data_IF_388549622453
#
_entry.id   IF_388549622453
#
_cell.length_a   1.000
_cell.length_b   1.000
_cell.length_c   1.000
_cell.angle_alpha   90.00
_cell.angle_beta   90.00
_cell.angle_gamma   90.00
#
_symmetry.space_group_name_H-M   'P 1'
#
loop_
_entity.id
_entity.type
_entity.pdbx_description
1 polymer ?
#
# COMPACT_ATOMS: atom_id res chain seq x y z
N UNK A 1 -13.24 3.25 8.46
CA UNK A 1 -14.58 2.84 8.68
C UNK A 1 -15.43 4.11 9.00
N UNK A 2 -16.39 3.76 8.35
CA UNK A 2 -17.88 5.15 8.27
C UNK A 2 -19.16 4.75 9.19
N UNK A 3 -19.80 5.61 9.64
CA UNK A 3 -20.83 5.59 10.24
C UNK A 3 -22.32 6.60 8.80
N UNK A 4 -23.49 5.95 9.15
CA UNK A 4 -24.35 6.42 8.53
C UNK A 4 -24.34 7.36 8.00
N UNK A 5 -23.48 8.73 8.75
CA UNK A 5 -23.68 10.20 7.73
C UNK A 5 -22.31 10.57 7.25
N UNK A 6 -21.24 9.29 7.26
CA UNK A 6 -19.97 9.15 6.47
C UNK A 6 -18.99 9.97 7.33
N UNK A 7 -19.14 10.01 8.48
CA UNK A 7 -18.15 10.30 9.33
C UNK A 7 -17.29 9.41 9.77
N UNK A 8 -16.05 9.52 10.11
CA UNK A 8 -14.92 9.03 10.47
C UNK A 8 -15.47 7.81 11.99
N UNK A 9 -15.26 6.60 12.02
CA UNK A 9 -15.91 6.05 13.29
C UNK A 9 -15.25 4.68 13.82
N UNK A 10 -15.33 4.09 14.80
CA UNK A 10 -14.26 3.01 15.58
C UNK A 10 -14.78 2.10 14.82
N UNK A 11 -13.94 0.61 14.22
CA UNK A 11 -14.76 -0.53 14.08
C UNK A 11 -15.44 -1.20 15.00
N UNK A 12 -14.93 -1.09 15.66
CA UNK A 12 -16.23 -2.03 16.78
C UNK A 12 -16.19 -3.68 16.66
N UNK A 13 -17.55 -3.82 16.21
CA UNK A 13 -17.70 -5.64 16.61
C UNK A 13 -17.46 -5.48 15.48
N UNK A 14 -16.77 -5.18 13.89
CA UNK A 14 -16.17 -5.46 12.93
C UNK A 14 -14.85 -6.36 13.08
N UNK A 15 -14.10 -5.92 14.12
CA UNK A 15 -13.14 -6.96 14.25
C UNK A 15 -13.15 -8.66 14.58
N UNK A 16 -14.52 -8.55 14.67
CA UNK A 16 -14.74 -10.04 15.22
C UNK A 16 -15.38 -10.38 14.35
N UNK A 17 -15.66 -9.76 12.99
CA UNK A 17 -16.35 -10.78 11.82
C UNK A 17 -16.14 -11.78 10.92
N UNK A 18 -14.42 -11.84 10.71
CA UNK A 18 -13.62 -12.58 10.19
C UNK A 18 -12.42 -12.75 10.64
N UNK A 19 -11.92 -13.91 10.93
CA UNK A 19 -10.12 -14.19 11.54
C UNK A 19 -9.57 -13.16 10.12
N UNK A 20 -8.28 -12.24 10.51
CA UNK A 20 -7.83 -11.24 10.22
C UNK A 20 -8.30 -10.00 9.96
N UNK A 21 -9.37 -9.93 10.45
CA UNK A 21 -9.64 -8.03 10.76
C UNK A 21 -9.20 -8.14 12.40
N UNK A 22 -8.75 -6.61 11.97
CA UNK A 22 -7.92 -6.10 12.92
C UNK A 22 -8.20 -4.81 13.08
N UNK A 23 -7.65 -4.00 14.11
CA UNK A 23 -7.49 -2.57 14.79
C UNK A 23 -6.19 -2.18 14.35
N UNK A 24 -5.98 -1.17 12.77
CA UNK A 24 -4.55 -0.83 12.88
C UNK A 24 -4.36 0.85 14.00
N UNK A 25 -3.41 1.59 13.50
CA UNK A 25 -2.76 2.70 14.36
C UNK A 25 -4.16 3.65 14.77
N UNK A 26 -4.97 3.86 13.89
CA UNK A 26 -6.28 4.80 14.18
C UNK A 26 -7.73 4.28 14.31
N UNK A 27 -8.19 4.71 15.56
CA UNK A 27 -9.83 4.39 15.83
C UNK A 27 -10.41 4.23 14.47
N UNK A 28 -10.47 4.57 12.97
CA UNK A 28 -11.88 4.57 12.39
C UNK A 28 -11.06 3.51 11.42
N UNK A 29 -9.70 2.90 11.74
CA UNK A 29 -8.89 2.24 10.31
C UNK A 29 -9.21 0.88 10.60
N UNK A 30 -9.79 -0.05 9.82
CA UNK A 30 -9.73 -1.48 10.32
C UNK A 30 -8.56 -1.89 8.89
N UNK A 31 -7.55 -3.14 9.23
CA UNK A 31 -7.18 -4.24 8.59
C UNK A 31 -8.23 -5.51 7.90
N UNK A 32 -7.89 -5.94 7.22
CA UNK A 32 -8.25 -7.20 6.36
C UNK A 32 -7.27 -7.94 5.69
N UNK A 33 -7.16 -9.05 6.39
CA UNK A 33 -5.51 -9.69 5.81
C UNK A 33 -6.16 -10.81 5.07
N UNK A 34 -5.85 -11.31 4.51
CA UNK A 34 -5.70 -13.38 4.16
C UNK A 34 -4.74 -13.84 4.67
N UNK A 35 -5.14 -15.59 4.94
CA UNK A 35 -3.94 -16.24 5.10
C UNK A 35 -3.03 -16.23 3.39
N UNK A 36 -1.67 -17.10 3.50
CA UNK A 36 -1.44 -17.39 2.23
C UNK A 36 -2.00 -18.61 1.11
N UNK A 37 -2.29 -18.37 0.63
CA UNK A 37 -2.92 -18.72 -0.60
C UNK A 37 -2.20 -19.82 -1.77
N UNK A 38 -2.24 -20.71 -2.14
CA UNK A 38 -1.47 -21.63 -3.30
C UNK A 38 -1.87 -21.17 -4.61
N UNK A 39 -2.79 -19.93 -4.68
CA UNK A 39 -3.52 -20.03 -6.09
C UNK A 39 -3.97 -18.09 -5.90
N UNK A 40 -3.81 -17.56 -7.18
CA UNK A 40 -4.59 -15.70 -7.17
C UNK A 40 -6.18 -16.11 -7.17
N UNK A 41 -6.72 -17.12 -7.43
CA UNK A 41 -8.14 -17.90 -7.42
C UNK A 41 -8.65 -17.68 -5.95
N UNK A 42 -7.72 -18.62 -5.15
CA UNK A 42 -7.89 -19.21 -3.78
C UNK A 42 -8.00 -17.65 -3.06
N UNK A 43 -7.15 -16.68 -3.10
CA UNK A 43 -6.74 -15.45 -2.88
C UNK A 43 -8.13 -14.38 -2.78
N UNK A 44 -8.60 -15.12 -4.30
CA UNK A 44 -9.64 -13.62 -4.52
C UNK A 44 -10.87 -14.36 -4.17
N UNK A 45 -11.20 -16.06 -3.39
CA UNK A 45 -12.21 -16.50 -2.79
C UNK A 45 -11.82 -16.06 -1.73
N UNK A 46 -10.72 -16.05 -0.97
CA UNK A 46 -10.97 -15.99 0.47
C UNK A 46 -11.20 -13.79 0.97
N UNK A 47 -10.38 -13.39 -0.03
CA UNK A 47 -10.64 -12.08 0.32
C UNK A 47 -12.33 -12.19 0.01
N UNK A 48 -12.90 -12.43 -1.09
CA UNK A 48 -14.30 -11.98 -1.21
C UNK A 48 -14.73 -12.14 0.26
N UNK A 49 -14.79 -13.63 0.50
CA UNK A 49 -15.45 -14.05 1.40
C UNK A 49 -15.60 -13.20 2.90
N UNK A 50 -13.95 -12.42 3.51
CA UNK A 50 -13.44 -11.81 4.62
C UNK A 50 -14.10 -10.66 4.48
N UNK A 51 -14.02 -9.83 2.97
CA UNK A 51 -15.01 -8.16 2.71
C UNK A 51 -15.99 -8.90 3.27
N UNK A 52 -16.56 -9.60 2.32
CA UNK A 52 -18.42 -9.86 2.61
C UNK A 52 -18.87 -9.92 4.15
N UNK A 53 -18.00 -10.95 5.28
CA UNK A 53 -18.36 -10.70 6.11
C UNK A 53 -18.29 -9.26 7.41
N UNK A 54 -17.35 -8.86 6.66
CA UNK A 54 -17.12 -7.21 7.70
C UNK A 54 -18.55 -6.32 6.70
N UNK A 55 -18.79 -6.40 5.48
CA UNK A 55 -19.44 -5.44 4.77
C UNK A 55 -21.03 -6.03 5.79
N UNK A 56 -21.72 -7.25 5.90
CA UNK A 56 -22.49 -7.60 6.37
C UNK A 56 -23.09 -7.37 7.41
N UNK A 57 -21.14 -7.43 8.11
CA UNK A 57 -21.85 -7.37 9.54
C UNK A 57 -22.01 -5.62 10.13
N UNK A 58 -21.11 -4.63 9.07
CA UNK A 58 -20.96 -3.52 9.27
C UNK A 58 -22.52 -2.71 8.66
N UNK A 59 -23.44 -3.22 7.69
CA UNK A 59 -24.65 -3.03 7.45
C UNK A 59 -25.74 -3.85 8.91
N UNK A 60 -25.55 -4.45 9.56
CA UNK A 60 -26.28 -5.08 11.09
C UNK A 60 -26.39 -3.70 12.11
N UNK A 61 -25.14 -2.86 11.85
CA UNK A 61 -24.29 -1.71 12.92
C UNK A 61 -24.29 -0.76 12.60
N UNK A 62 -25.23 -0.43 11.07
CA UNK A 62 -25.43 0.94 11.36
C UNK A 62 -23.54 1.61 10.52
N UNK A 63 -22.70 0.96 10.11
CA UNK A 63 -21.59 0.89 9.68
C UNK A 63 -21.24 1.06 8.05
N UNK A 64 -20.42 1.88 7.17
CA UNK A 64 -20.12 1.54 6.13
C UNK A 64 -17.91 1.62 6.03
N UNK A 65 -17.65 0.87 5.02
CA UNK A 65 -16.19 0.16 4.82
C UNK A 65 -15.97 1.19 3.47
N UNK A 66 -14.98 2.32 3.65
CA UNK A 66 -14.42 2.97 2.00
C UNK A 66 -13.37 2.29 1.86
N UNK A 67 -13.01 1.89 0.47
CA UNK A 67 -11.21 1.70 0.17
C UNK A 67 -10.88 2.93 -0.57
N UNK A 68 -10.80 4.28 0.52
CA UNK A 68 -9.88 5.43 0.35
C UNK A 68 -8.72 5.10 1.54
N UNK A 69 -7.46 5.44 0.31
CA UNK A 69 -5.80 5.71 1.18
C UNK A 69 -5.77 6.67 2.23
N UNK A 70 -6.47 8.01 2.38
CA UNK A 70 -6.32 8.82 3.50
C UNK A 70 -7.91 8.90 3.78
N UNK A 71 -8.24 9.82 4.71
CA UNK A 71 -9.63 10.16 5.21
C UNK A 71 -9.93 11.53 4.25
N UNK A 72 -9.45 11.78 3.20
CA UNK A 72 -10.11 13.35 2.34
C UNK A 72 -9.59 14.20 3.26
N UNK A 73 -10.78 14.72 4.41
CA UNK A 73 -10.91 15.29 5.50
C UNK A 73 -11.40 15.39 6.43
N UNK A 74 -10.49 15.24 7.31
CA UNK A 74 -10.97 14.80 8.78
C UNK A 74 -10.26 15.93 9.83
N UNK A 75 -11.61 16.28 10.91
CA UNK A 75 -11.28 17.46 11.61
C UNK A 75 -10.45 16.80 13.18
N UNK A 76 -10.68 15.56 13.02
CA UNK A 76 -9.95 14.71 14.25
C UNK A 76 -9.96 13.06 13.97
N UNK A 77 -8.44 12.70 14.86
CA UNK A 77 -8.95 11.26 14.55
C UNK A 77 -7.87 10.59 15.57
N UNK A 78 -8.63 9.73 16.08
CA UNK A 78 -8.25 9.36 17.62
C UNK A 78 -6.99 8.27 17.70
N UNK A 79 -6.14 8.29 17.44
CA UNK A 79 -5.26 7.49 17.85
C UNK A 79 -5.29 6.04 18.81
N UNK A 80 -4.75 5.37 18.45
CA UNK A 80 -4.81 3.99 19.42
C UNK A 80 -3.48 3.83 19.95
N UNK A 81 -3.73 4.08 21.26
CA UNK A 81 -2.18 4.37 22.13
C UNK A 81 -1.46 2.64 22.36
N UNK A 82 -0.22 3.05 21.86
CA UNK A 82 0.33 2.05 22.14
C UNK A 82 2.41 2.40 22.42
N UNK A 83 2.95 1.29 23.17
CA UNK A 83 4.46 1.45 23.34
C UNK A 83 5.11 1.91 21.93
N UNK A 84 5.23 1.19 21.38
CA UNK A 84 5.61 1.52 19.66
C UNK A 84 5.55 2.87 18.96
N UNK A 85 3.65 3.03 19.10
CA UNK A 85 3.16 4.14 18.35
C UNK A 85 4.14 5.69 19.13
N UNK A 86 4.39 5.27 20.62
CA UNK A 86 4.71 6.64 21.27
C UNK A 86 6.37 6.68 21.17
N UNK A 87 7.06 5.73 20.88
CA UNK A 87 8.40 5.73 20.10
C UNK A 87 8.12 6.23 18.81
N UNK A 88 7.78 5.91 18.31
CA UNK A 88 7.42 6.57 16.48
C UNK A 88 6.99 7.84 16.60
N UNK A 89 5.95 8.77 17.57
CA UNK A 89 5.98 9.32 17.77
C UNK A 89 6.85 10.68 18.07
N UNK A 90 7.82 9.66 19.19
CA UNK A 90 9.20 10.85 19.33
C UNK A 90 10.13 10.91 18.19
N UNK A 91 10.44 10.27 17.40
CA UNK A 91 10.97 9.80 16.09
C UNK A 91 11.00 10.78 15.40
N UNK A 92 9.65 10.38 15.15
CA UNK A 92 9.59 11.23 13.38
C UNK A 92 8.32 12.57 13.82
N UNK A 93 8.10 12.63 14.94
CA UNK A 93 7.41 13.65 15.43
C UNK A 93 5.96 13.94 15.49
N UNK A 94 5.44 15.34 15.39
CA UNK A 94 4.41 15.52 14.35
C UNK A 94 3.54 15.15 13.21
N UNK A 95 4.95 14.58 12.39
CA UNK A 95 4.58 14.42 10.80
C UNK A 95 4.13 12.95 10.72
N UNK A 96 4.30 12.05 11.96
CA UNK A 96 3.72 10.63 11.88
C UNK A 96 2.57 10.89 11.85
N UNK A 97 1.56 11.62 11.97
CA UNK A 97 0.65 11.52 11.36
C UNK A 97 -0.05 11.04 9.53
N UNK A 98 1.20 11.87 9.25
CA UNK A 98 1.12 11.06 7.63
C UNK A 98 0.95 10.20 7.54
N UNK A 99 1.78 9.11 8.31
CA UNK A 99 1.93 7.67 7.69
C UNK A 99 0.23 6.95 8.70
N UNK A 100 0.11 7.50 10.11
CA UNK A 100 -1.09 6.97 10.89
C UNK A 100 -2.51 6.59 10.59
N UNK A 101 -2.64 7.95 9.74
CA UNK A 101 -3.97 8.44 8.66
C UNK A 101 -3.94 7.95 7.71
N UNK A 102 -2.93 7.17 7.02
CA UNK A 102 -3.57 6.65 5.59
C UNK A 102 -3.54 4.53 5.87
N UNK A 103 -4.24 4.24 4.88
CA UNK A 103 -4.61 3.38 4.59
C UNK A 103 -4.12 2.56 3.51
N UNK A 104 -3.29 1.50 3.11
CA UNK A 104 -2.73 0.73 1.75
C UNK A 104 -3.06 -0.43 2.03
N UNK A 105 -2.38 -1.28 0.65
CA UNK A 105 -2.77 -2.60 0.69
C UNK A 105 -1.07 -3.48 0.69
N UNK A 106 -1.12 -4.48 1.23
CA UNK A 106 0.68 -5.13 1.20
C UNK A 106 -0.11 -6.36 0.27
N UNK A 107 0.78 -6.53 -0.75
CA UNK A 107 0.83 -7.58 -1.65
C UNK A 107 2.20 -8.61 -1.03
N UNK A 108 2.19 -9.47 -0.70
CA UNK A 108 3.16 -10.45 -0.36
C UNK A 108 2.78 -11.48 -0.84
N UNK A 109 4.33 -12.10 -2.03
CA UNK A 109 4.99 -12.70 -2.69
C UNK A 109 5.54 -13.83 -2.21
N UNK A 110 5.97 -15.01 -1.88
CA UNK A 110 6.40 -16.05 -1.67
C UNK A 110 7.84 -16.10 -2.44
N UNK A 111 9.13 -15.52 -1.66
CA UNK A 111 10.61 -15.71 -2.32
C UNK A 111 10.64 -17.21 -3.13
N UNK A 112 10.92 -16.70 -4.44
CA UNK A 112 11.16 -18.04 -5.04
C UNK A 112 12.55 -18.35 -4.86
N UNK A 113 13.04 -19.53 -4.89
CA UNK A 113 14.33 -19.89 -4.42
C UNK A 113 15.06 -19.67 -6.08
N UNK A 114 16.54 -19.45 -5.59
CA UNK A 114 17.28 -18.99 -7.00
C UNK A 114 17.24 -17.34 -7.52
N UNK A 115 16.07 -17.08 -7.64
CA UNK A 115 15.58 -15.83 -7.72
C UNK A 115 15.00 -15.11 -7.32
N UNK A 116 14.58 -14.96 -6.01
CA UNK A 116 14.39 -13.39 -5.07
C UNK A 116 14.86 -12.34 -5.20
N UNK A 117 16.16 -12.29 -5.58
CA UNK A 117 16.72 -10.92 -5.81
C UNK A 117 15.84 -10.19 -6.96
N UNK A 118 15.74 -10.92 -7.95
CA UNK A 118 14.97 -10.82 -9.31
C UNK A 118 13.99 -10.34 -9.04
N UNK A 119 12.95 -11.11 -8.31
CA UNK A 119 12.61 -11.12 -7.68
C UNK A 119 11.91 -9.50 -7.15
N UNK A 120 12.84 -9.38 -6.08
CA UNK A 120 12.65 -7.78 -5.06
C UNK A 120 13.06 -6.67 -6.46
N UNK A 121 14.19 -6.88 -7.21
CA UNK A 121 14.22 -6.16 -8.13
C UNK A 121 12.90 -5.65 -9.06
N UNK A 122 12.62 -6.95 -9.89
CA UNK A 122 11.07 -6.87 -10.27
C UNK A 122 9.94 -5.98 -9.86
N UNK A 123 9.89 -6.34 -8.28
CA UNK A 123 9.19 -5.27 -7.63
C UNK A 123 9.19 -3.82 -7.37
N UNK A 124 10.58 -3.52 -7.57
CA UNK A 124 11.02 -1.98 -7.32
C UNK A 124 11.18 -1.60 -8.47
N UNK A 125 11.04 -2.27 -9.63
CA UNK A 125 10.30 -1.62 -11.09
C UNK A 125 8.85 -1.30 -11.45
N UNK A 126 8.19 -2.50 -10.96
CA UNK A 126 6.77 -2.33 -10.98
C UNK A 126 6.11 -1.50 -9.80
N UNK A 127 6.75 -0.64 -8.88
CA UNK A 127 6.70 0.36 -7.71
C UNK A 127 5.76 1.32 -8.43
N UNK A 128 5.72 1.77 -9.79
CA UNK A 128 5.05 2.59 -10.35
C UNK A 128 3.42 2.14 -10.92
N UNK A 129 3.48 0.98 -10.50
CA UNK A 129 1.86 0.03 -10.89
C UNK A 129 0.79 0.92 -9.57
N UNK A 130 1.92 1.25 -8.73
CA UNK A 130 0.49 2.37 -7.70
C UNK A 130 -0.75 2.97 -7.79
N UNK A 131 0.02 3.76 -9.52
CA UNK A 131 -1.06 4.72 -10.06
C UNK A 131 -1.89 3.87 -10.66
N UNK A 132 -2.28 2.27 -10.59
CA UNK A 132 -3.48 1.80 -11.00
C UNK A 132 -4.70 1.63 -10.30
N UNK A 133 -4.26 2.42 -8.35
CA UNK A 133 -5.26 1.97 -7.29
C UNK A 133 -5.32 2.93 -6.73
N UNK A 134 -4.33 4.34 -7.44
CA UNK A 134 -4.83 5.24 -6.48
C UNK A 134 -6.09 5.79 -6.03
N UNK A 135 -6.55 5.89 -4.89
CA UNK A 135 -7.42 6.05 -4.05
C UNK A 135 -8.23 7.18 -3.35
N UNK A 136 -7.23 7.82 -3.27
CA UNK A 136 -7.40 9.45 -2.51
C UNK A 136 -6.21 10.42 -2.93
N UNK A 137 -6.74 12.09 -3.82
CA UNK A 137 -6.00 12.68 -3.80
C UNK A 137 -5.79 13.97 -2.75
N UNK A 138 -6.31 13.94 -2.12
CA UNK A 138 -6.97 14.70 -0.74
C UNK A 138 -5.97 14.43 0.87
N UNK A 139 -5.32 15.20 1.48
CA UNK A 139 -4.77 14.71 2.44
C UNK A 139 -5.60 16.46 3.72
N UNK A 140 -6.01 16.32 4.65
CA UNK A 140 -6.74 17.89 5.49
C UNK A 140 -7.79 18.14 4.52
N UNK A 141 -8.39 18.06 3.75
CA UNK A 141 -9.43 19.05 2.67
C UNK A 141 -7.97 19.82 1.78
N UNK A 142 -7.07 19.55 1.48
CA UNK A 142 -6.52 20.39 0.21
C UNK A 142 -6.00 18.75 -0.61
N UNK A 143 -5.68 19.27 -2.01
CA UNK A 143 -5.44 18.13 -2.85
C UNK A 143 -3.95 18.19 -2.27
N UNK A 144 -3.30 16.99 -2.52
CA UNK A 144 -1.76 17.18 -2.58
C UNK A 144 -1.16 16.40 -3.46
N UNK A 145 -1.92 15.28 -4.87
CA UNK A 145 -1.28 14.74 -5.79
C UNK A 145 -2.01 13.52 -6.32
N UNK A 146 -2.42 12.57 -7.19
CA UNK A 146 -3.22 11.26 -7.38
C UNK A 146 -2.99 10.75 -6.47
N UNK A 147 -1.28 10.22 -6.48
CA UNK A 147 -1.29 9.26 -5.32
C UNK A 147 -0.98 9.96 -3.74
N UNK A 148 -1.74 10.74 -3.23
CA UNK A 148 -1.39 11.49 -1.76
C UNK A 148 -0.73 10.49 -0.79
N UNK A 149 -1.48 9.76 -0.47
CA UNK A 149 -0.49 8.48 0.66
C UNK A 149 0.75 7.81 0.03
N UNK A 150 0.84 7.89 -1.24
CA UNK A 150 2.53 7.89 -1.48
C UNK A 150 3.26 9.10 -1.16
N UNK A 151 2.82 9.87 -1.65
CA UNK A 151 3.23 11.89 -1.25
C UNK A 151 3.48 11.90 0.26
N UNK A 152 2.42 11.53 0.84
CA UNK A 152 2.81 11.56 2.26
C UNK A 152 4.06 10.79 2.89
N UNK A 153 3.52 9.23 2.74
CA UNK A 153 4.87 8.87 3.20
C UNK A 153 6.51 8.92 2.45
N UNK A 154 6.44 9.64 1.43
CA UNK A 154 7.72 9.37 0.88
C UNK A 154 8.30 10.93 0.79
N UNK A 155 7.49 11.88 0.59
CA UNK A 155 7.94 13.16 1.28
C UNK A 155 7.58 14.20 2.08
N UNK A 156 6.95 13.38 3.26
CA UNK A 156 5.99 14.52 4.28
C UNK A 156 6.67 14.21 5.66
N UNK A 157 6.40 12.81 5.39
CA UNK A 157 6.40 12.25 6.88
C UNK A 157 7.61 11.68 7.71
N UNK A 158 9.07 12.04 6.36
CA UNK A 158 10.07 11.66 7.17
C UNK A 158 11.34 12.79 7.23
N UNK A 159 11.25 13.50 7.48
CA UNK A 159 12.46 14.83 7.17
C UNK A 159 13.64 14.27 7.57
N UNK A 160 13.76 13.90 8.84
CA UNK A 160 14.93 13.69 9.74
C UNK A 160 15.61 12.29 9.27
N UNK A 161 14.81 11.48 8.74
CA UNK A 161 14.96 10.35 8.08
C UNK A 161 14.51 9.76 6.68
N UNK A 162 15.90 10.09 6.00
CA UNK A 162 15.44 10.97 4.55
C UNK A 162 15.89 9.15 3.33
N UNK A 163 15.81 8.39 3.94
CA UNK A 163 15.88 6.65 3.64
C UNK A 163 14.48 6.18 3.74
N UNK A 164 13.56 6.49 5.20
CA UNK A 164 12.27 6.10 5.30
C UNK A 164 11.10 6.51 3.80
N UNK A 165 9.99 5.87 3.64
CA UNK A 165 9.33 5.78 2.98
C UNK A 165 9.94 5.41 1.65
N UNK A 166 10.92 6.15 0.89
CA UNK A 166 11.25 6.00 0.19
C UNK A 166 12.19 4.36 -0.52
N UNK A 167 11.61 4.42 -2.14
CA UNK A 167 11.72 3.37 -3.03
C UNK A 167 13.49 3.18 -2.93
N UNK A 168 13.91 2.12 -2.46
CA UNK A 168 15.28 1.81 -2.18
C UNK A 168 16.05 1.49 -3.88
N UNK A 169 17.36 2.08 -4.43
CA UNK A 169 17.80 1.17 -5.29
C UNK A 169 17.51 -0.44 -5.52
N UNK A 170 18.17 -1.08 -6.55
CA UNK A 170 18.11 -2.47 -6.85
C UNK A 170 19.32 -2.97 -6.31
N UNK A 171 19.01 -4.37 -6.13
CA UNK A 171 20.45 -5.03 -4.89
C UNK A 171 21.09 -6.19 -5.95
N UNK A 172 22.34 -5.91 -5.69
CA UNK A 172 22.89 -7.65 -6.51
C UNK A 172 22.69 -8.46 -5.69
N UNK A 173 22.58 -8.82 -4.46
CA UNK A 173 22.77 -9.66 -3.78
C UNK A 173 21.62 -9.57 -2.29
N UNK A 174 21.36 -10.72 -1.46
CA UNK A 174 20.50 -10.43 -0.26
C UNK A 174 21.37 -10.11 0.72
N UNK A 175 22.78 -9.99 0.81
CA UNK A 175 23.63 -9.59 1.41
C UNK A 175 23.62 -7.89 1.85
N UNK A 176 23.52 -7.65 0.33
CA UNK A 176 23.74 -5.70 -0.19
C UNK A 176 22.30 -5.50 0.77
N UNK A 177 21.49 -6.17 0.49
CA UNK A 177 19.47 -5.90 0.81
C UNK A 177 20.40 -5.38 2.56
N UNK A 178 20.20 -6.51 3.51
CA UNK A 178 20.66 -6.61 4.78
C UNK A 178 21.39 -5.78 5.72
N UNK A 179 22.63 -5.29 4.64
CA UNK A 179 23.53 -4.16 5.20
C UNK A 179 22.87 -2.89 5.11
N UNK A 180 22.18 -2.78 4.26
CA UNK A 180 21.19 -2.09 3.47
C UNK A 180 20.58 -1.48 4.94
N UNK A 181 19.58 -2.58 5.08
CA UNK A 181 18.50 -2.19 5.60
C UNK A 181 18.80 -2.03 7.60
N UNK A 182 20.19 -2.80 8.01
CA UNK A 182 20.75 -2.73 9.06
C UNK A 182 21.18 -1.06 9.18
N UNK A 183 21.69 -0.93 8.41
CA UNK A 183 22.54 0.58 8.60
C UNK A 183 20.99 1.97 8.75
N UNK A 184 19.83 1.63 7.92
CA UNK A 184 19.15 2.49 8.16
C UNK A 184 18.28 2.53 9.63
N UNK A 185 18.07 1.17 10.01
CA UNK A 185 17.98 0.58 11.42
C UNK A 185 18.90 1.50 12.36
N UNK A 186 20.03 1.54 12.13
CA UNK A 186 20.85 2.25 13.01
C UNK A 186 20.66 3.74 13.26
N UNK A 187 19.90 4.15 11.93
CA UNK A 187 19.63 5.61 11.52
C UNK A 187 18.24 5.78 12.72
N UNK A 188 17.75 5.00 12.48
CA UNK A 188 16.80 5.02 13.44
C UNK A 188 16.76 5.16 14.69
N UNK A 189 17.62 4.29 15.36
CA UNK A 189 17.97 4.29 16.53
C UNK A 189 18.64 5.20 17.46
N UNK A 190 19.68 5.54 16.54
CA UNK A 190 20.31 6.89 16.74
C UNK A 190 19.17 8.65 17.04
N UNK A 191 18.16 8.30 16.14
CA UNK A 191 16.99 9.14 15.95
C UNK A 191 16.12 8.86 16.96
N UNK A 192 16.11 8.09 17.55
CA UNK A 192 14.74 7.84 18.77
C UNK A 192 16.03 7.69 19.96
N UNK A 193 17.07 7.96 19.85
CA UNK A 193 18.27 8.13 21.48
C UNK A 193 18.53 9.94 21.03
N UNK A 194 18.46 10.08 20.62
CA UNK A 194 18.88 12.02 20.16
C UNK A 194 17.27 12.26 20.75
N UNK A 195 15.87 11.99 19.97
CA UNK A 195 14.48 11.94 20.70
C UNK A 195 14.53 11.58 22.08
N UNK A 196 15.56 10.99 22.78
CA UNK A 196 15.38 10.75 24.45
C UNK A 196 14.46 9.81 24.77
N UNK A 197 14.32 8.50 23.41
CA UNK A 197 14.47 7.55 24.07
C UNK A 197 15.25 6.65 24.25
N UNK A 198 14.84 5.13 25.19
CA UNK A 198 15.93 4.49 25.74
C UNK A 198 16.12 3.78 25.09
N UNK A 199 17.35 3.07 24.49
CA UNK A 199 18.25 1.98 23.45
C UNK A 199 16.97 0.95 23.54
N UNK A 200 16.77 0.39 25.08
CA UNK A 200 16.26 -0.75 25.52
C UNK A 200 14.80 -0.71 25.02
N UNK A 201 14.35 0.19 24.94
CA UNK A 201 12.38 0.82 24.15
C UNK A 201 12.86 0.52 23.30
N UNK A 202 13.81 1.21 22.41
CA UNK A 202 13.57 0.62 20.66
C UNK A 202 13.98 -0.82 20.61
N UNK A 203 14.94 -1.75 21.52
CA UNK A 203 14.99 -3.21 20.75
C UNK A 203 14.01 -3.69 21.16
N UNK A 204 12.91 -3.55 22.25
CA UNK A 204 11.77 -4.26 22.79
C UNK A 204 10.85 -3.97 21.23
N UNK A 205 10.68 -3.30 21.02
CA UNK A 205 9.77 -2.60 19.88
C UNK A 205 10.12 -2.95 18.83
N UNK A 206 11.05 -2.52 18.36
CA UNK A 206 11.66 -3.02 16.72
C UNK A 206 12.84 -3.68 16.74
N UNK A 207 12.89 -4.00 15.33
CA UNK A 207 13.61 -5.08 14.52
C UNK A 207 13.89 -3.54 13.49
N UNK A 208 14.91 -4.64 12.98
CA UNK A 208 15.18 -3.53 11.49
C UNK A 208 14.13 -4.16 10.47
N UNK A 209 13.31 -4.97 9.80
CA UNK A 209 12.21 -4.99 9.61
C UNK A 209 10.98 -4.21 9.68
N UNK A 210 10.82 -3.82 10.75
CA UNK A 210 9.72 -3.47 11.39
C UNK A 210 9.88 -1.81 11.62
N UNK A 211 11.07 -1.77 11.76
CA UNK A 211 11.29 0.12 12.23
C UNK A 211 11.57 0.76 10.65
N UNK A 212 12.24 0.16 9.35
CA UNK A 212 12.66 0.61 8.61
C UNK A 212 11.22 0.25 7.53
N UNK A 213 10.80 1.46 6.84
CA UNK A 213 9.71 1.43 6.08
C UNK A 213 10.46 1.51 4.55
N UNK A 214 10.03 1.12 3.87
CA UNK A 214 10.46 0.93 2.21
C UNK A 214 9.19 0.41 1.24
N UNK A 215 8.82 0.82 0.09
CA UNK A 215 8.03 0.43 -0.70
C UNK A 215 7.79 -1.20 -1.06
N UNK A 216 9.25 -1.60 -1.55
CA UNK A 216 9.46 -2.94 -1.32
C UNK A 216 10.14 -3.36 -0.57
N UNK A 217 9.94 -4.69 0.40
CA UNK A 217 10.86 -5.07 1.50
C UNK A 217 10.84 -6.65 1.28
N UNK A 218 12.06 -7.31 1.72
CA UNK A 218 11.92 -8.79 1.88
C UNK A 218 11.47 -8.84 3.19
N UNK A 219 10.32 -9.92 3.83
CA UNK A 219 9.84 -10.33 5.03
C UNK A 219 10.61 -11.54 5.14
N UNK A 220 11.50 -11.97 6.30
CA UNK A 220 11.96 -12.98 6.77
C UNK A 220 11.18 -14.03 7.68
N UNK A 221 10.24 -13.26 8.27
CA UNK A 221 9.07 -13.61 9.00
C UNK A 221 8.32 -14.58 8.53
N UNK A 222 8.07 -14.01 6.80
CA UNK A 222 6.93 -14.78 6.18
C UNK A 222 7.65 -15.40 4.86
N UNK A 223 8.67 -15.24 5.03
CA UNK A 223 9.57 -15.69 3.62
C UNK A 223 8.77 -15.18 2.60
N UNK A 224 8.78 -14.02 1.94
CA UNK A 224 7.80 -13.24 1.17
C UNK A 224 8.90 -11.79 1.24
N UNK A 225 8.41 -11.61 -0.84
CA UNK A 225 9.10 -10.18 -0.91
C UNK A 225 8.09 -9.38 -1.25
N UNK A 226 7.62 -8.21 -0.23
CA UNK A 226 6.59 -7.53 -0.25
C UNK A 226 6.42 -6.35 -0.83
N UNK A 227 5.20 -5.86 -1.51
CA UNK A 227 5.02 -4.51 -1.96
C UNK A 227 3.89 -3.75 -1.33
N UNK A 228 4.32 -2.65 -0.80
CA UNK A 228 3.68 -1.96 0.31
C UNK A 228 3.06 -0.59 -0.27
N UNK A 229 3.03 -0.17 -1.67
CA UNK A 229 3.00 1.11 -2.19
C UNK A 229 1.40 0.86 -2.93
N UNK A 230 0.80 0.29 -2.87
CA UNK A 230 -0.74 0.44 -3.25
C UNK A 230 -1.67 0.99 -2.23
N UNK A 231 -1.85 1.89 -2.44
CA UNK A 231 -3.47 2.34 -1.55
C UNK A 231 -4.40 1.34 -0.93
N UNK A 232 -5.38 1.85 -0.38
CA UNK A 232 -6.36 0.90 -1.12
C UNK A 232 -7.11 0.82 -1.59
N UNK A 233 -7.61 -0.17 -1.95
CA UNK A 233 -8.60 -0.30 -3.10
C UNK A 233 -9.74 -0.86 -3.18
N UNK A 234 -10.34 -1.09 -4.23
CA UNK A 234 -11.63 -2.12 -4.36
C UNK A 234 -10.97 -3.29 -4.93
N UNK A 235 -11.44 -4.53 -3.70
CA UNK A 235 -11.32 -5.59 -4.22
C UNK A 235 -10.53 -6.91 -5.49
N UNK A 236 -11.37 -6.18 -6.35
CA UNK A 236 -11.39 -6.70 -7.65
C UNK A 236 -9.89 -5.95 -8.32
N UNK A 237 -9.43 -4.71 -7.83
CA UNK A 237 -8.47 -4.42 -8.43
C UNK A 237 -7.07 -4.82 -7.83
N UNK A 238 -7.01 -5.21 -6.29
CA UNK A 238 -6.69 -5.57 -5.60
C UNK A 238 -5.77 -7.56 -5.98
N UNK A 239 -6.77 -8.15 -6.36
CA UNK A 239 -6.81 -9.40 -6.88
C UNK A 239 -6.22 -9.34 -8.33
N UNK A 240 -6.38 -8.26 -8.98
CA UNK A 240 -6.18 -8.13 -10.45
C UNK A 240 -4.61 -7.88 -10.62
N UNK A 241 -3.96 -7.27 -9.15
CA UNK A 241 -2.57 -6.50 -9.40
C UNK A 241 -2.15 -7.90 -8.65
N UNK A 242 -2.56 -8.94 -7.84
CA UNK A 242 -1.84 -9.93 -7.23
C UNK A 242 -1.94 -10.79 -8.06
N UNK A 243 -2.81 -11.24 -9.56
CA UNK A 243 -2.48 -11.89 -10.52
C UNK A 243 -1.21 -11.65 -11.32
N UNK A 244 -1.48 -10.09 -11.31
CA UNK A 244 0.10 -9.69 -12.29
C UNK A 244 1.61 -10.16 -11.74
N UNK A 245 0.97 -9.44 -10.59
CA UNK A 245 2.55 -9.95 -9.49
C UNK A 245 3.03 -11.48 -9.80
N UNK A 246 2.28 -12.31 -9.36
CA UNK A 246 2.18 -13.97 -9.31
C UNK A 246 2.33 -14.30 -10.49
N UNK A 247 2.10 -14.06 -11.44
CA UNK A 247 2.10 -14.09 -13.14
C UNK A 247 3.77 -13.99 -13.69
N UNK A 248 3.73 -12.80 -13.30
CA UNK A 248 5.61 -11.80 -13.44
C UNK A 248 6.60 -13.03 -12.81
N UNK A 249 6.12 -13.38 -11.19
CA UNK A 249 6.89 -14.08 -10.07
C UNK A 249 6.85 -15.52 -11.03
N UNK A 250 6.00 -15.80 -11.32
CA UNK A 250 6.27 -17.09 -12.16
C UNK A 250 6.88 -17.58 -13.57
N UNK A 251 7.60 -16.40 -14.03
CA UNK A 251 8.57 -16.21 -14.77
C UNK A 251 9.96 -16.33 -14.55
N UNK A 252 10.12 -15.46 -13.43
CA UNK A 252 11.87 -15.34 -12.84
C UNK A 252 12.70 -16.30 -13.46
N UNK A 253 12.15 -17.63 -13.16
CA UNK A 253 13.25 -18.64 -13.08
C UNK A 253 13.62 -18.71 -14.52
N UNK A 254 12.74 -19.22 -15.53
CA UNK A 254 12.49 -19.29 -16.75
C UNK A 254 13.05 -18.02 -17.69
N UNK A 255 13.04 -17.02 -17.71
CA UNK A 255 13.41 -16.12 -18.62
C UNK A 255 14.54 -15.28 -17.90
N UNK A 256 15.75 -14.59 -19.22
CA UNK A 256 16.53 -13.52 -18.65
C UNK A 256 15.87 -12.28 -17.96
N UNK A 257 16.42 -11.86 -16.41
CA UNK A 257 16.21 -10.47 -16.11
C UNK A 257 17.36 -9.81 -16.62
N UNK A 258 17.10 -8.66 -16.90
CA UNK A 258 18.16 -7.52 -17.00
C UNK A 258 18.01 -6.17 -16.34
N UNK A 259 18.84 -5.55 -16.41
CA UNK A 259 18.98 -3.76 -16.27
C UNK A 259 19.42 -2.97 -17.11
N UNK A 260 18.74 -2.27 -17.87
CA UNK A 260 18.95 -1.81 -19.04
C UNK A 260 17.97 -0.30 -19.17
N UNK A 261 18.31 0.43 -19.83
CA UNK A 261 18.33 1.52 -20.06
C UNK A 261 16.72 2.16 -19.69
N UNK A 262 16.13 3.08 -20.18
CA UNK A 262 14.98 3.94 -19.15
C UNK A 262 13.38 3.55 -19.45
N UNK A 263 13.32 1.88 -20.85
CA UNK A 263 11.89 2.30 -20.70
C UNK A 263 11.21 0.99 -19.96
N UNK A 264 12.04 0.04 -19.90
CA UNK A 264 11.45 -1.50 -19.04
C UNK A 264 10.31 -2.24 -20.35
N UNK A 265 10.62 -3.43 -19.76
CA UNK A 265 9.39 -4.49 -20.74
C UNK A 265 9.75 -5.83 -20.37
N UNK A 266 8.01 -6.37 -19.95
CA UNK A 266 7.79 -7.27 -19.82
C UNK A 266 7.82 -8.17 -21.14
N UNK A 267 8.87 -8.99 -22.25
CA UNK A 267 8.57 -9.71 -23.12
C UNK A 267 8.13 -11.16 -22.60
N UNK A 268 7.95 -12.20 -23.75
CA UNK A 268 8.06 -13.40 -23.50
C UNK A 268 9.45 -14.35 -23.17
N UNK A 269 10.40 -14.04 -23.97
CA UNK A 269 11.70 -14.77 -23.78
C UNK A 269 12.54 -13.62 -22.63
N UNK A 270 12.14 -12.85 -22.42
CA UNK A 270 13.32 -11.76 -21.21
C UNK A 270 12.46 -10.95 -20.39
N UNK A 271 12.68 -10.07 -19.40
CA UNK A 271 12.69 -8.92 -18.58
C UNK A 271 13.46 -8.10 -18.82
N UNK A 272 13.24 -6.96 -19.35
CA UNK A 272 14.19 -5.81 -18.94
C UNK A 272 13.49 -4.62 -17.88
N UNK A 273 14.12 -4.88 -16.78
CA UNK A 273 13.86 -3.94 -15.83
C UNK A 273 14.93 -2.43 -16.22
N UNK A 274 14.21 -0.70 -16.05
CA UNK A 274 14.55 0.04 -16.63
C UNK A 274 15.58 0.18 -15.25
N UNK A 275 16.87 1.47 -15.29
CA UNK A 275 17.55 1.98 -14.63
C UNK A 275 17.17 2.27 -13.39
N UNK A 276 17.21 2.39 -12.16
CA UNK A 276 17.11 2.75 -11.23
C UNK A 276 16.34 4.24 -11.06
N UNK A 277 17.40 5.21 -11.57
CA UNK A 277 16.46 6.41 -12.45
C UNK A 277 15.69 7.09 -12.93
N UNK A 278 15.43 5.68 -14.13
CA UNK A 278 14.04 6.12 -14.82
C UNK A 278 12.97 5.41 -14.12
N UNK A 279 12.86 4.73 -13.06
CA UNK A 279 11.62 3.83 -11.87
C UNK A 279 11.40 5.28 -11.58
N UNK A 280 12.17 5.91 -11.28
CA UNK A 280 12.01 7.13 -10.18
C UNK A 280 11.40 8.05 -10.53
N UNK A 281 11.51 8.27 -11.82
CA UNK A 281 10.86 9.42 -12.63
C UNK A 281 9.44 9.08 -12.83
N UNK A 282 8.99 7.78 -12.67
CA UNK A 282 7.76 6.91 -13.32
C UNK A 282 7.40 7.01 -11.81
N UNK A 283 7.65 6.61 -10.63
CA UNK A 283 7.22 7.04 -9.39
C UNK A 283 6.52 8.00 -9.20
N UNK A 284 7.62 8.98 -9.56
CA UNK A 284 6.97 10.59 -9.70
C UNK A 284 5.92 11.07 -10.38
N UNK A 285 5.52 10.94 -11.63
CA UNK A 285 4.63 11.17 -12.44
C UNK A 285 3.75 10.19 -12.09
N UNK A 286 3.62 8.80 -11.55
CA UNK A 286 2.84 8.32 -10.82
C UNK A 286 1.83 8.49 -9.52
N UNK A 287 2.64 9.04 -8.88
CA UNK A 287 2.31 10.10 -7.75
C UNK A 287 1.78 11.13 -7.39
N UNK A 288 2.17 12.04 -9.01
CA UNK A 288 1.95 13.14 -9.27
C UNK A 288 0.41 13.40 -9.62
N UNK A 289 0.42 12.55 -10.50
CA UNK A 289 -0.53 12.53 -12.15
C UNK A 289 -1.18 11.19 -12.38
N UNK A 290 -0.85 10.25 -11.27
CA UNK A 290 -1.99 8.78 -11.82
C UNK A 290 -1.58 8.15 -13.20
N UNK A 291 -3.07 7.49 -13.50
CA UNK A 291 -2.89 7.50 -14.67
C UNK A 291 -3.65 8.23 -15.75
N UNK A 292 -3.68 9.73 -15.50
CA UNK A 292 -3.66 11.13 -16.39
C UNK A 292 -2.43 11.00 -16.79
N UNK A 293 -1.12 10.52 -16.73
CA UNK A 293 -0.13 10.87 -17.62
C UNK A 293 -0.29 9.80 -18.51
N UNK A 294 0.30 10.01 -19.59
CA UNK A 294 0.39 8.88 -21.10
C UNK A 294 1.79 8.39 -20.80
N UNK A 295 2.92 9.11 -20.16
CA UNK A 295 3.91 8.21 -19.33
C UNK A 295 3.92 7.15 -19.25
N UNK A 296 2.64 7.30 -18.06
CA UNK A 296 2.64 6.39 -17.17
C UNK A 296 1.61 5.28 -17.36
N UNK A 297 0.99 5.41 -18.02
CA UNK A 297 0.19 4.51 -19.03
C UNK A 297 0.85 4.16 -20.04
N UNK A 298 2.21 4.25 -20.77
CA UNK A 298 2.81 3.40 -21.40
C UNK A 298 4.00 2.67 -21.09
N UNK A 299 4.07 3.27 -19.85
CA UNK A 299 4.94 2.31 -18.95
C UNK A 299 4.29 1.25 -18.47
N UNK A 300 3.04 1.20 -17.85
CA UNK A 300 2.39 -0.03 -16.93
C UNK A 300 2.14 -0.84 -18.21
N UNK A 301 1.65 -0.86 -19.59
CA UNK A 301 1.29 -1.54 -20.76
C UNK A 301 2.97 -2.17 -20.79
N UNK A 302 3.95 -1.78 -21.16
CA UNK A 302 4.92 -2.65 -21.62
C UNK A 302 5.68 -3.31 -20.29
N UNK A 303 5.15 -2.95 -19.11
CA UNK A 303 5.33 -3.92 -17.94
C UNK A 303 3.82 -4.95 -17.77
N UNK A 304 3.34 -4.98 -18.95
CA UNK A 304 2.91 -6.10 -18.86
C UNK A 304 1.19 -6.07 -18.35
N UNK A 305 0.60 -4.59 -17.32
CA UNK A 305 -0.42 -4.48 -16.78
C UNK A 305 -1.61 -3.75 -18.14
N UNK A 306 -2.51 -4.45 -18.14
CA UNK A 306 -3.82 -3.91 -18.81
C UNK A 306 -4.35 -2.85 -18.30
N UNK A 307 -3.93 -1.87 -18.12
CA UNK A 307 -4.14 -0.31 -17.86
C UNK A 307 -5.11 0.27 -17.91
N UNK A 308 -6.20 -0.51 -18.98
CA UNK A 308 -7.31 -0.31 -19.26
C UNK A 308 -8.97 -0.99 -18.77
N UNK A 309 -8.02 -1.97 -17.78
CA UNK A 309 -8.99 -2.74 -16.84
C UNK A 309 -8.86 -2.37 -15.54
N UNK A 310 -8.44 -0.60 -15.30
CA UNK A 310 -8.24 -0.44 -13.99
C UNK A 310 -9.00 1.46 -13.85
N UNK A 311 -9.46 1.40 -12.85
CA UNK A 311 -10.52 2.61 -13.08
C UNK A 311 -10.09 3.15 -11.56
N UNK A 312 -9.38 3.86 -11.01
CA UNK A 312 -8.55 3.96 -9.74
C UNK A 312 -9.44 5.32 -9.33
N UNK A 313 -9.93 5.11 -7.77
CA UNK A 313 -10.92 5.78 -7.29
C UNK A 313 -10.40 7.12 -7.21
N UNK A 314 -9.28 7.48 -7.24
CA UNK A 314 -9.02 9.17 -7.36
C UNK A 314 -9.17 9.73 -8.07
N UNK A 315 -9.48 8.93 -9.80
CA UNK A 315 -10.29 9.83 -11.00
C UNK A 315 -11.40 10.50 -10.38
N UNK A 316 -12.44 10.21 -9.66
CA UNK A 316 -13.70 10.32 -9.54
C UNK A 316 -14.12 11.11 -8.91
N UNK A 317 -13.09 11.60 -8.26
CA UNK A 317 -13.08 12.62 -6.33
C UNK A 317 -12.22 13.68 -6.90
N UNK A 318 -11.21 13.69 -7.80
CA UNK A 318 -10.04 14.25 -7.94
C UNK A 318 -10.68 15.66 -8.95
N UNK A 319 -9.97 17.08 -8.96
CA UNK A 319 -10.41 17.46 -10.05
C UNK A 319 -11.06 19.34 -9.26
N UNK A 320 -10.60 18.87 -7.56
CA UNK A 320 -10.98 20.20 -6.84
C UNK A 320 -9.73 20.87 -6.04
N UNK A 321 -9.13 21.97 -5.98
CA UNK A 321 -8.06 22.31 -5.01
C UNK A 321 -8.46 21.58 -3.53
N UNK A 322 -9.83 22.31 -3.14
CA UNK A 322 -9.68 21.81 -1.76
C UNK A 322 -11.35 21.13 -1.77
N UNK A 323 -11.58 20.31 -0.75
CA UNK A 323 -12.84 19.86 -0.31
C UNK A 323 -13.36 19.89 1.11
N UNK A 324 -14.74 20.25 1.34
CA UNK A 324 -14.78 20.80 2.27
C UNK A 324 -15.57 19.46 3.86
N UNK A 325 -15.75 19.33 4.81
CA UNK A 325 -15.74 18.03 5.49
C UNK A 325 -16.90 17.96 5.15
N UNK A 326 -18.43 18.05 4.55
CA UNK A 326 -19.67 17.78 4.71
C UNK A 326 -19.21 17.18 2.84
N UNK A 327 -18.29 17.55 1.86
CA UNK A 327 -18.04 16.79 0.84
C UNK A 327 -17.37 15.70 0.90
N UNK A 328 -16.29 15.57 2.07
CA UNK A 328 -15.79 14.49 2.24
C UNK A 328 -16.22 13.26 3.55
N UNK A 329 -17.20 13.49 3.92
CA UNK A 329 -18.38 12.60 3.88
C UNK A 329 -19.55 12.17 3.10
N UNK A 330 -19.97 13.33 1.80
CA UNK A 330 -20.64 12.47 0.47
C UNK A 330 -19.91 11.65 0.45
N UNK A 331 -18.40 11.65 -0.47
CA UNK A 331 -17.90 10.98 -1.00
C UNK A 331 -17.52 9.36 -0.35
N UNK A 332 -16.99 9.94 1.32
CA UNK A 332 -16.68 8.03 1.70
C UNK A 332 -18.57 7.61 2.02
N UNK A 333 -19.36 7.98 1.77
CA UNK A 333 -20.79 7.31 1.48
C UNK A 333 -20.94 6.88 -0.03
N UNK A 334 -20.31 7.76 -1.05
CA UNK A 334 -20.60 7.30 -2.28
C UNK A 334 -19.26 5.82 -2.81
N UNK A 335 -17.94 6.20 -1.95
CA UNK A 335 -16.89 5.19 -2.32
C UNK A 335 -17.50 4.18 -1.21
N UNK A 336 -18.17 4.13 -0.01
CA UNK A 336 -18.89 2.63 0.63
C UNK A 336 -19.83 1.74 -0.31
N UNK A 337 -20.64 2.76 -0.93
CA UNK A 337 -21.27 2.05 -1.67
C UNK A 337 -20.70 1.51 -3.01
N UNK A 338 -20.06 2.05 -3.32
CA UNK A 338 -18.93 1.24 -4.44
C UNK A 338 -18.40 0.39 -4.24
N UNK A 339 -17.40 -0.06 -2.96
CA UNK A 339 -17.12 -1.50 -2.26
C UNK A 339 -18.29 -2.47 -2.03
N UNK A 340 -19.20 -2.16 -1.24
CA UNK A 340 -20.21 -2.93 -1.70
C UNK A 340 -20.88 -3.43 -2.90
N UNK A 341 -20.94 -2.87 -3.49
CA UNK A 341 -21.31 -2.97 -5.31
C UNK A 341 -20.22 -3.94 -6.06
N UNK A 342 -18.57 -3.57 -5.85
CA UNK A 342 -17.92 -3.97 -6.41
C UNK A 342 -17.85 -5.77 -5.83
N UNK A 343 -17.77 -5.88 -4.26
CA UNK A 343 -17.78 -6.91 -4.01
C UNK A 343 -18.89 -8.00 -4.49
N UNK A 344 -20.17 -7.39 -3.95
CA UNK A 344 -21.81 -8.35 -5.15
C UNK A 344 -20.97 -8.68 -6.81
N UNK A 345 -20.39 -7.58 -7.17
CA UNK A 345 -20.26 -7.91 -8.72
C UNK A 345 -19.17 -9.03 -8.46
N UNK A 346 -18.53 -9.16 -8.05
CA UNK A 346 -17.43 -10.02 -8.06
C UNK A 346 -18.00 -12.11 -6.91
N UNK A 347 -18.92 -11.72 -6.91
CA UNK A 347 -19.31 -12.76 -6.20
C UNK A 347 -18.89 -14.46 -6.42
N UNK A 348 -18.63 -15.40 -5.30
CA UNK A 348 -18.44 -16.42 -5.45
C UNK A 348 -18.29 -16.95 -6.84
N UNK A 349 -17.08 -17.64 -7.25
CA UNK A 349 -17.37 -18.62 -8.49
C UNK A 349 -18.18 -19.59 -8.52
N UNK A 350 -19.21 -19.52 -9.42
CA UNK A 350 -20.25 -20.77 -9.37
C UNK A 350 -19.47 -21.56 -10.10
N UNK A 351 -19.01 -22.66 -9.37
CA UNK A 351 -18.22 -23.93 -10.11
C UNK A 351 -19.88 -24.43 -11.16
N UNK A 352 -19.14 -24.53 -12.49
CA UNK A 352 -19.67 -25.21 -13.74
C UNK A 352 -18.73 -26.55 -12.88
#
# INVERSE_FOLDING_TARGET
VIDETGRLTTPGSLVDATPGAEREFVEPMLEIKTTPCETTAALREELHERVTAVLDRADEVGKGLVPLATPVHAEEIAEIPSDRTRVQNRVVGSDFEYVRHCAGTHVHVEQQPGVAVDQHNAFVALDPALALVNSSPYFGGQRLAAGARSKLYRWMAYDDLPHQGRLWPYVDDREEYTRRLERRYEDFETAAIDAGVDRRAVAEHFDPESAVWTPVQFREAFSTVEWRSPDTALPSDVVRLADRLAALVGRLDEVEVRIEGDRGRIGHDEIVLPEFDAVIGHVNDAIRDGLASASIRGYLDRMGFDVDAYDPVAHEIDGRATVSPDTARDIRLEHADRLAADVRRVGPLTGD
#
